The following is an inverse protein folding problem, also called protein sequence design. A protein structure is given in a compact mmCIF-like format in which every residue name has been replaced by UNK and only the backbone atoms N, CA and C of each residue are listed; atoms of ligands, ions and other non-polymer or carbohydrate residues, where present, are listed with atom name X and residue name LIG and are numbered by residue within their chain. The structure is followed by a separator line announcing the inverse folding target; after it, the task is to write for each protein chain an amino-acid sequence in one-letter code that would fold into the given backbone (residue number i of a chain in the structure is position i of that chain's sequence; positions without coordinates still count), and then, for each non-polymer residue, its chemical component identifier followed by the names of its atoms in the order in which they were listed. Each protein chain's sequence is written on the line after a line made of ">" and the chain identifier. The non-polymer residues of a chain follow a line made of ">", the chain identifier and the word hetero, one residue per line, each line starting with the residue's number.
data_IF_092462353534
#
_entry.id   IF_092462353534
#
_cell.length_a   1.000
_cell.length_b   1.000
_cell.length_c   1.000
_cell.angle_alpha   90.00
_cell.angle_beta   90.00
_cell.angle_gamma   90.00
#
_symmetry.space_group_name_H-M   'P 1'
#
loop_
_entity.id
_entity.type
_entity.pdbx_description
1 polymer ?
#
# COMPACT_ATOMS: atom_id res chain seq x y z
N UNK A 1 42.37 -2.66 -18.90
CA UNK A 1 41.42 -3.60 -17.89
C UNK A 1 41.66 -3.10 -16.98
N UNK A 2 41.94 -1.64 -16.79
CA UNK A 2 41.65 -1.02 -14.95
C UNK A 2 40.27 0.32 -15.03
N UNK A 3 39.31 0.07 -16.01
CA UNK A 3 38.00 0.86 -16.05
C UNK A 3 37.04 0.05 -15.40
N UNK A 4 37.14 -1.44 -15.54
CA UNK A 4 36.14 -2.39 -14.96
C UNK A 4 36.29 -2.93 -13.54
N UNK A 5 37.51 -2.59 -13.17
CA UNK A 5 37.70 -3.00 -11.39
C UNK A 5 37.01 -1.74 -10.99
N UNK A 6 37.07 -0.49 -11.09
CA UNK A 6 36.45 0.64 -10.82
C UNK A 6 34.93 0.68 -10.64
N UNK A 7 33.84 -0.22 -11.14
CA UNK A 7 32.54 -0.51 -11.44
C UNK A 7 32.18 -1.16 -10.38
N UNK A 8 32.94 -2.62 -10.55
CA UNK A 8 32.62 -3.11 -9.42
C UNK A 8 33.05 -3.25 -7.65
N UNK A 9 33.69 -2.48 -7.39
CA UNK A 9 33.62 -1.55 -5.84
C UNK A 9 32.88 -0.59 -5.85
N UNK A 10 32.04 0.02 -6.50
CA UNK A 10 30.44 0.78 -6.10
C UNK A 10 29.57 -0.10 -6.04
N UNK A 11 29.45 -1.46 -6.37
CA UNK A 11 28.19 -2.06 -6.65
C UNK A 11 28.10 -2.39 -5.07
N UNK A 12 29.42 -3.16 -4.43
CA UNK A 12 29.51 -3.54 -3.03
C UNK A 12 29.30 -2.44 -2.10
N UNK A 13 28.97 -1.52 -2.20
CA UNK A 13 28.43 -0.47 -0.68
C UNK A 13 27.38 0.31 -0.49
N UNK A 14 26.28 -1.00 -1.22
CA UNK A 14 24.34 -0.43 -1.06
C UNK A 14 23.99 -1.54 -0.38
N UNK A 15 24.96 -2.06 0.92
CA UNK A 15 23.63 -3.19 1.44
C UNK A 15 24.14 -2.97 3.15
N UNK A 16 24.17 -1.64 3.45
CA UNK A 16 24.20 -1.31 4.65
C UNK A 16 23.20 -0.36 5.16
N UNK A 17 21.92 -0.26 5.04
CA UNK A 17 20.73 0.37 6.48
C UNK A 17 19.48 -0.60 6.62
N UNK A 18 19.80 -1.46 7.61
CA UNK A 18 18.79 -2.09 8.57
C UNK A 18 18.72 -1.41 9.64
N UNK A 19 17.38 -0.58 9.26
CA UNK A 19 17.11 0.68 10.80
C UNK A 19 16.26 -0.13 11.32
N UNK A 20 16.48 -0.95 12.15
CA UNK A 20 16.01 -1.55 13.44
C UNK A 20 14.60 -0.92 14.14
N UNK A 21 13.59 -1.35 14.49
CA UNK A 21 12.32 -0.63 15.08
C UNK A 21 12.56 -0.84 16.55
N UNK A 22 12.30 0.64 17.21
CA UNK A 22 12.48 0.40 18.75
C UNK A 22 10.72 1.23 18.78
N UNK A 23 10.35 0.01 19.62
CA UNK A 23 8.96 0.91 20.20
C UNK A 23 9.39 1.15 21.55
N UNK A 24 8.91 2.57 21.80
CA UNK A 24 8.97 3.14 23.30
C UNK A 24 7.24 4.16 23.11
N UNK A 25 6.93 3.28 24.22
CA UNK A 25 5.43 3.92 24.92
C UNK A 25 5.51 5.14 25.41
N UNK A 26 4.27 5.99 25.16
CA UNK A 26 3.95 7.08 26.26
C UNK A 26 2.66 7.14 26.20
N UNK A 27 1.73 7.48 27.29
CA UNK A 27 0.51 7.38 27.20
C UNK A 27 0.53 9.15 27.55
N UNK A 28 -0.69 9.31 26.90
CA UNK A 28 -1.97 10.38 27.58
C UNK A 28 -3.25 9.64 27.11
N UNK A 29 -3.50 9.01 28.36
CA UNK A 29 -5.28 8.79 28.31
C UNK A 29 -6.21 10.13 28.89
N UNK A 30 -6.50 10.07 28.65
CA UNK A 30 -8.41 10.70 29.54
C UNK A 30 -9.54 11.14 28.50
N UNK A 31 -10.55 10.40 28.21
CA UNK A 31 -11.59 10.03 29.08
C UNK A 31 -12.94 10.77 28.40
N UNK A 32 -13.48 10.07 27.70
CA UNK A 32 -14.76 9.83 27.97
C UNK A 32 -15.99 10.61 27.99
N UNK A 33 -17.06 10.19 27.20
CA UNK A 33 -18.97 9.85 27.30
C UNK A 33 -19.20 10.54 26.02
N UNK A 34 -20.58 10.10 25.52
CA UNK A 34 -21.04 8.95 25.63
C UNK A 34 -22.22 8.87 24.42
N UNK A 35 -23.07 8.24 23.62
CA UNK A 35 -24.12 8.23 23.03
C UNK A 35 -24.55 9.18 21.87
N UNK A 36 -24.91 8.28 20.80
CA UNK A 36 -26.01 7.85 19.87
C UNK A 36 -26.17 9.37 18.82
N UNK A 37 -26.13 8.65 17.48
CA UNK A 37 -27.35 9.24 16.79
C UNK A 37 -27.09 10.69 16.13
N UNK A 38 -27.14 10.92 15.06
CA UNK A 38 -28.08 11.34 13.90
C UNK A 38 -27.48 12.12 12.98
N UNK A 39 -27.79 11.00 11.65
CA UNK A 39 -27.89 12.27 10.24
C UNK A 39 -27.77 13.52 9.99
N UNK A 40 -26.71 13.94 8.76
CA UNK A 40 -27.05 14.53 7.77
C UNK A 40 -25.55 15.32 7.59
N UNK A 41 -25.78 15.41 5.78
CA UNK A 41 -24.63 16.10 5.29
C UNK A 41 -24.07 17.29 5.61
N UNK A 42 -22.56 17.62 5.22
CA UNK A 42 -22.76 19.03 4.63
C UNK A 42 -20.98 18.79 4.19
N UNK A 43 -21.24 19.40 2.37
CA UNK A 43 -19.75 19.98 1.93
C UNK A 43 -18.67 20.78 2.49
N UNK A 44 -17.54 20.18 1.78
CA UNK A 44 -16.82 21.45 1.51
C UNK A 44 -15.79 21.29 0.51
N UNK A 45 -15.66 21.79 -0.78
CA UNK A 45 -14.90 21.57 -1.51
C UNK A 45 -13.34 22.57 -1.34
N UNK A 46 -12.49 22.04 -1.73
CA UNK A 46 -11.46 22.89 -2.26
C UNK A 46 -10.26 22.22 -2.49
N UNK A 47 -10.69 22.67 -4.25
CA UNK A 47 -9.23 23.22 -5.16
C UNK A 47 -8.65 21.89 -5.44
N UNK A 48 -8.60 21.73 -6.54
CA UNK A 48 -7.89 21.54 -8.00
C UNK A 48 -6.64 21.47 -8.09
N UNK A 49 -6.45 20.53 -8.96
CA UNK A 49 -5.68 20.14 -10.64
C UNK A 49 -6.17 19.07 -11.11
N UNK A 50 -6.80 19.24 -12.14
CA UNK A 50 -7.17 18.35 -13.43
C UNK A 50 -6.52 18.50 -14.06
N UNK A 51 -5.53 17.55 -14.32
CA UNK A 51 -4.83 16.58 -15.16
C UNK A 51 -5.65 15.24 -15.42
N UNK A 52 -5.73 15.35 -16.59
CA UNK A 52 -6.34 13.99 -17.12
C UNK A 52 -5.60 13.18 -17.35
N UNK A 53 -5.28 12.25 -16.65
CA UNK A 53 -4.10 11.58 -16.83
C UNK A 53 -4.72 10.23 -16.38
N UNK A 54 -5.10 9.13 -17.47
CA UNK A 54 -4.53 7.86 -17.16
C UNK A 54 -5.10 7.02 -15.74
N UNK A 55 -5.70 7.56 -15.09
CA UNK A 55 -6.42 7.33 -13.66
C UNK A 55 -7.12 5.51 -13.98
N UNK A 56 -6.88 5.00 -13.92
CA UNK A 56 -7.77 4.02 -13.50
C UNK A 56 -8.14 2.82 -12.25
N UNK A 57 -9.18 2.36 -12.20
CA UNK A 57 -9.49 1.68 -11.12
C UNK A 57 -9.76 -0.03 -11.07
N UNK A 58 -9.04 -0.84 -10.34
CA UNK A 58 -9.37 -2.17 -10.52
C UNK A 58 -9.56 -2.88 -9.30
N UNK A 59 -10.45 -4.13 -9.52
CA UNK A 59 -10.30 -5.10 -8.04
C UNK A 59 -10.09 -6.29 -8.18
N UNK A 60 -9.56 -6.27 -7.05
CA UNK A 60 -9.36 -8.00 -7.41
C UNK A 60 -9.13 -8.57 -6.10
N UNK A 61 -9.26 -10.15 -5.83
CA UNK A 61 -9.49 -10.61 -4.36
C UNK A 61 -7.86 -11.16 -3.91
N UNK A 62 -7.56 -11.25 -2.60
CA UNK A 62 -6.79 -11.92 -1.58
C UNK A 62 -7.75 -13.23 -1.48
N UNK A 63 -7.44 -14.57 -1.46
CA UNK A 63 -8.40 -15.42 -1.79
C UNK A 63 -8.05 -16.11 -0.23
N UNK A 64 -6.68 -16.42 0.18
CA UNK A 64 -6.32 -16.96 1.61
C UNK A 64 -5.21 -15.84 1.90
N UNK A 65 -4.85 -15.94 3.60
CA UNK A 65 -3.75 -15.44 3.99
C UNK A 65 -3.90 -14.29 4.91
N UNK A 66 -5.64 -13.75 5.01
CA UNK A 66 -5.77 -12.75 5.65
C UNK A 66 -5.92 -12.71 6.85
N UNK A 67 -5.73 -14.17 7.57
CA UNK A 67 -5.98 -14.20 9.01
C UNK A 67 -4.71 -14.46 9.61
N UNK A 68 -3.60 -14.44 8.96
CA UNK A 68 -2.16 -14.42 9.51
C UNK A 68 -1.42 -12.61 8.74
N UNK A 69 -1.84 -12.31 7.31
CA UNK A 69 -1.00 -11.05 7.09
C UNK A 69 -1.96 -9.99 7.64
N UNK A 70 -1.95 -8.82 8.15
CA UNK A 70 -2.69 -7.75 8.03
C UNK A 70 -2.40 -6.89 6.87
N UNK A 71 -3.77 -6.42 6.71
CA UNK A 71 -4.02 -5.69 5.89
C UNK A 71 -2.91 -4.57 5.01
N UNK A 72 -2.20 -4.02 6.43
CA UNK A 72 -1.06 -2.97 5.57
C UNK A 72 0.16 -3.62 5.41
N UNK A 73 0.33 -4.78 5.49
CA UNK A 73 1.53 -5.50 4.66
C UNK A 73 0.58 -5.26 3.42
N UNK A 74 -0.58 -5.36 2.40
CA UNK A 74 -0.90 -5.31 1.39
C UNK A 74 -1.04 -4.06 0.53
N UNK A 75 -1.19 -3.15 1.18
CA UNK A 75 -1.16 -2.15 0.85
C UNK A 75 0.11 -1.17 1.03
N UNK A 76 1.01 -1.72 1.75
CA UNK A 76 2.55 -1.28 1.67
C UNK A 76 3.10 -1.74 0.64
N UNK A 77 2.91 -3.43 0.31
CA UNK A 77 3.40 -3.90 -1.24
C UNK A 77 2.90 -3.06 -2.69
N UNK A 78 1.35 -2.92 -2.40
CA UNK A 78 1.00 -2.41 -3.68
C UNK A 78 1.01 -0.75 -3.29
N UNK A 79 2.05 0.22 -2.28
CA UNK A 79 2.13 1.01 -2.24
C UNK A 79 3.77 1.61 -2.99
N UNK A 80 4.55 0.14 -2.86
CA UNK A 80 5.96 0.12 -3.54
C UNK A 80 5.60 -0.17 -5.43
N UNK A 81 4.48 -0.03 -5.78
CA UNK A 81 4.68 -0.83 -7.31
C UNK A 81 4.14 1.10 -7.82
N UNK A 82 5.31 1.16 -8.90
CA UNK A 82 5.18 2.67 -9.37
C UNK A 82 4.14 2.86 -10.08
N UNK A 83 2.87 3.68 -9.82
CA UNK A 83 1.93 4.28 -10.61
C UNK A 83 0.90 3.83 -9.94
N UNK A 84 1.06 3.08 -8.81
CA UNK A 84 -0.25 2.93 -7.63
C UNK A 84 -0.78 3.77 -7.19
N UNK A 85 -1.93 3.92 -6.77
CA UNK A 85 -2.08 5.24 -6.05
C UNK A 85 -3.11 4.99 -4.49
N UNK A 86 -4.80 5.46 -4.90
CA UNK A 86 -5.70 4.66 -3.45
C UNK A 86 -5.64 3.46 -3.25
N UNK A 87 -5.60 2.92 -2.70
CA UNK A 87 -5.59 1.44 -2.24
C UNK A 87 -7.09 1.59 -1.21
N UNK A 88 -7.90 0.96 -1.05
CA UNK A 88 -9.07 0.44 -0.08
C UNK A 88 -9.08 -1.12 -0.06
N UNK A 89 -8.86 -1.78 1.07
CA UNK A 89 -8.94 -3.00 1.47
C UNK A 89 -9.97 -3.30 2.64
N UNK A 90 -11.40 -4.28 1.82
CA UNK A 90 -12.13 -4.96 2.37
C UNK A 90 -12.33 -6.42 2.95
N UNK A 91 -11.31 -6.72 4.28
CA UNK A 91 -11.55 -7.75 5.07
C UNK A 91 -12.45 -8.92 4.96
N UNK A 92 -12.55 -9.93 4.91
CA UNK A 92 -13.82 -10.89 5.40
C UNK A 92 -13.31 -12.20 5.78
N UNK A 93 -13.19 -12.27 6.68
CA UNK A 93 -12.45 -13.44 7.72
C UNK A 93 -11.06 -13.49 7.11
N UNK A 94 -10.50 -15.06 6.06
CA UNK A 94 -9.01 -15.60 5.53
C UNK A 94 -8.91 -14.75 4.04
N UNK A 95 -10.00 -13.69 3.65
CA UNK A 95 -9.70 -13.36 2.86
C UNK A 95 -9.89 -11.73 2.63
N UNK A 96 -9.64 -10.92 1.80
CA UNK A 96 -10.63 -9.46 1.27
C UNK A 96 -10.26 -9.54 -0.32
N UNK A 97 -11.04 -8.07 -0.40
CA UNK A 97 -11.68 -7.24 -1.38
C UNK A 97 -10.35 -6.47 -1.57
N UNK A 98 -9.60 -5.96 -2.37
CA UNK A 98 -8.74 -5.33 -2.91
C UNK A 98 -8.98 -4.17 -3.57
N UNK A 99 -9.71 -3.08 -3.99
CA UNK A 99 -9.86 -1.65 -4.44
C UNK A 99 -8.52 -0.75 -5.05
N UNK A 100 -7.67 -1.04 -5.82
CA UNK A 100 -6.99 0.09 -6.55
C UNK A 100 -7.28 0.94 -7.59
N UNK A 101 -6.60 2.34 -7.78
CA UNK A 101 -6.60 3.00 -8.34
C UNK A 101 -5.27 3.17 -9.04
N UNK A 102 -5.32 3.30 -10.13
CA UNK A 102 -3.19 3.49 -10.74
C UNK A 102 -3.26 4.43 -11.52
N UNK A 103 -2.21 4.54 -12.22
CA UNK A 103 -1.86 5.08 -13.36
C UNK A 103 -1.54 4.29 -14.97
N UNK A 104 -2.64 4.00 -15.50
CA UNK A 104 -2.34 2.88 -16.34
C UNK A 104 -0.94 3.16 -17.93
N UNK A 105 -0.54 4.03 -17.92
CA UNK A 105 0.80 4.66 -18.15
C UNK A 105 2.25 4.09 -17.61
N UNK A 106 1.36 3.73 -16.14
CA UNK A 106 3.01 3.04 -15.97
C UNK A 106 2.75 1.99 -15.37
N UNK A 107 1.86 1.58 -14.82
CA UNK A 107 1.17 0.37 -13.96
C UNK A 107 -0.26 -0.62 -14.51
N UNK A 108 -0.02 -1.65 -14.49
CA UNK A 108 -1.43 -2.34 -14.79
C UNK A 108 -2.14 -3.17 -13.76
N UNK A 109 -3.31 -3.90 -13.45
CA UNK A 109 -3.72 -4.54 -12.37
C UNK A 109 -3.09 -5.82 -12.30
N UNK A 110 -2.80 -6.37 -13.25
CA UNK A 110 -1.58 -7.88 -13.07
C UNK A 110 -0.32 -7.81 -12.30
N UNK A 111 0.29 -7.00 -12.78
CA UNK A 111 1.42 -6.26 -11.82
C UNK A 111 1.27 -5.75 -10.81
N UNK A 112 0.06 -5.17 -10.24
CA UNK A 112 0.10 -4.81 -8.73
C UNK A 112 -0.91 -6.46 -8.08
N UNK A 113 -1.62 -6.97 -8.94
CA UNK A 113 -1.54 -8.68 -7.71
C UNK A 113 -0.56 -9.44 -8.30
N UNK A 114 0.72 -9.29 -8.79
CA UNK A 114 1.97 -10.05 -8.84
C UNK A 114 2.45 -10.16 -7.70
N UNK A 115 2.80 -7.98 -6.98
CA UNK A 115 3.49 -7.93 -5.80
C UNK A 115 2.69 -8.29 -4.87
N UNK A 116 1.46 -8.55 -5.07
CA UNK A 116 0.69 -8.83 -3.97
C UNK A 116 0.72 -10.48 -3.44
N UNK A 117 1.17 -11.01 -5.05
CA UNK A 117 1.57 -12.60 -4.84
C UNK A 117 2.38 -12.84 -4.33
N UNK A 118 3.46 -12.33 -4.80
CA UNK A 118 5.06 -12.40 -4.31
C UNK A 118 5.28 -12.39 -2.85
N UNK A 119 4.08 -11.40 -1.85
CA UNK A 119 3.96 -11.80 -0.33
C UNK A 119 3.64 -13.23 0.16
N UNK A 120 3.06 -14.50 -1.06
CA UNK A 120 2.99 -15.52 -0.66
C UNK A 120 1.14 -15.48 -0.26
N UNK A 121 0.58 -14.42 -0.99
CA UNK A 121 -1.29 -14.34 -0.74
C UNK A 121 -1.94 -14.91 -2.08
N UNK A 122 -2.28 -15.76 -2.24
CA UNK A 122 -3.19 -16.07 -3.11
C UNK A 122 -3.92 -15.26 -3.77
N UNK A 123 -3.80 -14.78 -5.05
CA UNK A 123 -5.32 -13.54 -5.33
C UNK A 123 -5.55 -13.44 -6.84
N UNK A 124 -7.03 -13.68 -6.66
CA UNK A 124 -7.66 -13.43 -8.15
C UNK A 124 -8.45 -12.54 -9.12
#
# INVERSE_FOLDING_TARGET
>A
MKVQIIRIMMLLSLMLVVSACSNEQEVQKTEVSKSEVKTTAMNSEKDVKAITEAEKTGTFMVIAGMDCCPPSVVEDAIAQVEGAGKTAIKVNGSTAEVTVSFDDTKTNLDAIKTEVSDLGLPVE
#
